data_IF_332283357576
#
_entry.id   IF_332283357576
#
_cell.length_a   1.000
_cell.length_b   1.000
_cell.length_c   1.000
_cell.angle_alpha   90.00
_cell.angle_beta   90.00
_cell.angle_gamma   90.00
#
_symmetry.space_group_name_H-M   'P 1'
#
loop_
_entity.id
_entity.type
_entity.pdbx_description
1 polymer ?
#
# COMPACT_ATOMS: atom_id res chain seq x y z
N UNK A 1 -44.72 -36.84 -28.35
CA UNK A 1 -45.28 -36.59 -27.18
C UNK A 1 -44.29 -37.02 -26.28
N UNK A 2 -43.18 -38.07 -26.34
CA UNK A 2 -42.43 -39.07 -25.40
C UNK A 2 -41.03 -38.01 -25.34
N UNK A 3 -41.13 -37.48 -26.47
CA UNK A 3 -39.05 -36.31 -26.63
C UNK A 3 -39.51 -35.09 -25.86
N UNK A 4 -40.82 -34.37 -25.91
CA UNK A 4 -41.25 -33.30 -25.18
C UNK A 4 -41.09 -33.52 -23.24
N UNK A 5 -41.50 -34.69 -23.18
CA UNK A 5 -41.05 -35.09 -21.61
C UNK A 5 -39.94 -35.46 -21.36
N UNK A 6 -38.69 -35.84 -21.81
CA UNK A 6 -37.44 -35.69 -21.56
C UNK A 6 -36.65 -34.71 -21.36
N UNK A 7 -37.31 -33.93 -22.40
CA UNK A 7 -36.07 -32.78 -22.33
C UNK A 7 -36.70 -31.92 -20.93
N UNK A 8 -38.13 -31.86 -20.78
CA UNK A 8 -38.63 -31.02 -19.23
C UNK A 8 -37.68 -31.59 -18.75
N UNK A 9 -38.09 -33.22 -18.69
CA UNK A 9 -37.44 -33.25 -17.07
C UNK A 9 -36.09 -33.72 -16.82
N UNK A 10 -34.85 -33.37 -18.05
CA UNK A 10 -33.49 -32.78 -17.88
C UNK A 10 -33.38 -31.75 -17.46
N UNK A 11 -34.56 -30.93 -18.08
CA UNK A 11 -34.46 -29.29 -17.74
C UNK A 11 -34.40 -28.92 -15.99
N UNK A 12 -35.24 -30.01 -15.34
CA UNK A 12 -35.24 -29.32 -13.95
C UNK A 12 -34.89 -30.14 -13.19
N UNK A 13 -34.02 -31.36 -13.55
CA UNK A 13 -32.56 -32.07 -12.88
C UNK A 13 -32.07 -31.14 -13.35
N UNK A 14 -31.68 -29.93 -14.18
CA UNK A 14 -30.47 -29.28 -14.16
C UNK A 14 -30.54 -27.89 -13.30
N UNK A 15 -31.55 -27.50 -13.00
CA UNK A 15 -32.10 -26.23 -12.24
C UNK A 15 -32.58 -26.77 -11.24
N UNK A 16 -32.52 -28.06 -10.38
CA UNK A 16 -32.57 -28.31 -8.77
C UNK A 16 -30.84 -29.07 -8.76
N UNK A 17 -30.18 -29.19 -9.36
CA UNK A 17 -29.03 -29.46 -9.09
C UNK A 17 -28.36 -28.05 -9.18
N UNK A 18 -28.77 -27.66 -9.58
CA UNK A 18 -27.66 -25.36 -9.57
C UNK A 18 -28.82 -25.24 -8.63
N UNK A 19 -29.73 -24.94 -7.75
CA UNK A 19 -30.24 -24.89 -6.99
C UNK A 19 -29.05 -24.95 -5.31
N UNK A 20 -29.27 -26.60 -5.77
CA UNK A 20 -28.44 -27.25 -4.62
C UNK A 20 -26.61 -26.89 -4.43
N UNK A 21 -26.06 -26.64 -5.87
CA UNK A 21 -24.86 -25.96 -5.82
C UNK A 21 -24.71 -24.60 -5.10
N UNK A 22 -25.61 -24.01 -5.57
CA UNK A 22 -25.85 -22.10 -5.07
C UNK A 22 -26.52 -22.13 -3.89
N UNK A 23 -26.76 -23.45 -3.36
CA UNK A 23 -26.82 -23.40 -1.50
C UNK A 23 -25.91 -23.88 -0.87
N UNK A 24 -24.98 -24.57 -1.54
CA UNK A 24 -23.46 -25.39 -0.88
C UNK A 24 -22.38 -24.28 -1.17
N UNK A 25 -22.61 -23.16 -2.18
CA UNK A 25 -21.79 -22.09 -2.07
C UNK A 25 -22.48 -20.91 -0.98
N UNK A 26 -23.51 -20.49 -1.00
CA UNK A 26 -23.75 -19.88 -0.26
C UNK A 26 -23.77 -20.38 1.92
N UNK A 27 -23.74 -21.81 2.05
CA UNK A 27 -23.22 -22.15 3.31
C UNK A 27 -21.32 -21.79 3.68
N UNK A 28 -21.18 -22.18 1.89
CA UNK A 28 -19.28 -22.66 2.15
C UNK A 28 -19.00 -20.98 2.35
N UNK A 29 -19.41 -20.10 2.19
CA UNK A 29 -19.84 -18.19 2.36
C UNK A 29 -19.76 -17.81 3.84
N UNK A 30 -20.85 -18.69 4.51
CA UNK A 30 -21.08 -18.55 5.77
C UNK A 30 -20.02 -19.01 7.02
N UNK A 31 -19.31 -20.02 6.54
CA UNK A 31 -17.91 -20.51 7.38
C UNK A 31 -16.58 -19.73 7.23
N UNK A 32 -16.83 -19.14 5.27
CA UNK A 32 -15.40 -18.75 5.06
C UNK A 32 -15.24 -17.47 5.81
N UNK A 33 -16.43 -16.34 6.17
CA UNK A 33 -17.07 -15.18 6.58
C UNK A 33 -17.08 -15.44 8.11
N UNK A 34 -17.22 -16.77 8.95
CA UNK A 34 -17.13 -16.84 10.59
C UNK A 34 -15.69 -16.96 11.16
N UNK A 35 -14.92 -17.16 9.83
CA UNK A 35 -13.43 -17.56 10.46
C UNK A 35 -12.36 -16.08 10.42
N UNK A 36 -12.89 -14.92 10.58
CA UNK A 36 -12.01 -13.77 11.11
C UNK A 36 -11.39 -14.18 12.42
N UNK A 37 -9.84 -14.75 12.08
CA UNK A 37 -9.19 -14.55 13.49
C UNK A 37 -9.36 -13.59 14.22
N UNK A 38 -9.51 -13.69 15.48
CA UNK A 38 -9.21 -12.71 16.50
C UNK A 38 -8.20 -11.43 16.71
N UNK A 39 -7.78 -11.37 15.79
CA UNK A 39 -6.83 -10.12 14.90
C UNK A 39 -7.10 -9.66 13.80
N UNK A 40 -8.33 -10.06 13.09
CA UNK A 40 -8.95 -8.97 12.32
C UNK A 40 -8.53 -8.68 10.69
N UNK A 41 -7.39 -9.76 10.69
CA UNK A 41 -6.39 -9.78 8.91
C UNK A 41 -6.75 -11.23 8.45
N UNK A 42 -7.04 -10.95 7.33
CA UNK A 42 -6.92 -12.73 6.40
C UNK A 42 -5.59 -12.56 5.95
N UNK A 43 -5.07 -14.17 5.76
CA UNK A 43 -4.06 -13.72 4.87
C UNK A 43 -3.90 -14.00 3.07
N UNK A 44 -2.94 -13.73 2.76
CA UNK A 44 -2.73 -13.17 1.13
C UNK A 44 -3.75 -14.42 0.43
N UNK A 45 -2.95 -16.02 0.90
CA UNK A 45 -3.79 -17.19 0.33
C UNK A 45 -5.20 -17.22 0.31
N UNK A 46 -6.21 -16.82 1.41
CA UNK A 46 -7.11 -16.58 1.91
C UNK A 46 -7.96 -15.81 1.22
N UNK A 47 -7.94 -14.50 1.15
CA UNK A 47 -8.24 -13.81 0.13
C UNK A 47 -8.27 -13.54 -0.83
N UNK A 48 -7.30 -14.36 -1.68
CA UNK A 48 -7.27 -15.12 -2.96
C UNK A 48 -8.38 -16.12 -3.21
N UNK A 49 -8.34 -16.93 -2.63
CA UNK A 49 -9.23 -17.91 -2.43
C UNK A 49 -10.98 -17.80 -1.98
N UNK A 50 -10.88 -16.65 -1.40
CA UNK A 50 -12.04 -15.96 -1.18
C UNK A 50 -12.35 -15.34 -2.30
N UNK A 51 -11.62 -14.75 -3.28
CA UNK A 51 -12.11 -13.69 -4.25
C UNK A 51 -12.62 -14.74 -5.64
N UNK A 52 -11.41 -15.33 -5.57
CA UNK A 52 -11.46 -16.78 -6.82
C UNK A 52 -12.99 -17.59 -6.60
N UNK A 53 -13.20 -18.11 -5.88
CA UNK A 53 -14.61 -18.58 -5.14
C UNK A 53 -15.98 -17.66 -5.51
N UNK A 54 -15.78 -16.31 -4.69
CA UNK A 54 -16.66 -15.58 -4.99
C UNK A 54 -17.20 -15.01 -6.73
N UNK A 55 -15.96 -14.64 -6.93
CA UNK A 55 -16.09 -14.59 -8.86
C UNK A 55 -15.82 -15.51 -9.82
N UNK A 56 -15.08 -16.70 -9.65
CA UNK A 56 -14.90 -17.74 -10.68
C UNK A 56 -15.92 -18.63 -10.92
N UNK A 57 -16.41 -18.76 -9.69
CA UNK A 57 -17.46 -19.96 -9.38
C UNK A 57 -18.70 -19.53 -10.14
N UNK A 58 -19.55 -18.17 -10.10
CA UNK A 58 -20.10 -18.01 -10.56
C UNK A 58 -19.90 -17.81 -12.07
N UNK A 59 -18.98 -17.16 -12.59
CA UNK A 59 -18.42 -16.58 -14.14
C UNK A 59 -18.34 -18.39 -14.74
N UNK A 60 -17.77 -19.41 -14.18
CA UNK A 60 -17.69 -20.75 -14.62
C UNK A 60 -19.07 -21.37 -14.97
N UNK A 61 -19.99 -21.52 -13.42
CA UNK A 61 -21.87 -21.37 -13.56
C UNK A 61 -21.97 -20.90 -14.70
N UNK A 62 -22.01 -19.32 -14.79
CA UNK A 62 -22.87 -18.86 -16.02
C UNK A 62 -21.92 -19.66 -17.54
N UNK A 63 -20.59 -19.50 -17.34
CA UNK A 63 -19.94 -19.83 -18.83
C UNK A 63 -21.00 -21.10 -19.10
N UNK A 64 -21.01 -22.23 -18.08
CA UNK A 64 -21.33 -23.40 -18.39
C UNK A 64 -23.17 -23.36 -19.17
N UNK A 65 -24.14 -22.19 -18.24
CA UNK A 65 -25.37 -22.06 -19.08
C UNK A 65 -24.95 -21.53 -20.51
N UNK A 66 -24.10 -20.59 -20.90
CA UNK A 66 -23.73 -20.36 -22.07
C UNK A 66 -22.78 -21.29 -22.97
N UNK A 67 -22.29 -21.95 -22.64
CA UNK A 67 -21.99 -23.17 -22.90
C UNK A 67 -23.06 -23.96 -23.78
N UNK A 68 -23.90 -24.07 -23.13
CA UNK A 68 -25.17 -24.90 -23.13
C UNK A 68 -25.97 -24.26 -24.86
N UNK A 69 -26.14 -23.01 -25.44
CA UNK A 69 -26.45 -22.45 -26.37
C UNK A 69 -25.44 -21.69 -27.25
N UNK A 70 -24.39 -22.02 -27.34
CA UNK A 70 -23.35 -20.99 -27.76
C UNK A 70 -22.66 -21.45 -28.01
N UNK A 71 -21.45 -21.56 -29.45
CA UNK A 71 -20.23 -21.88 -30.28
C UNK A 71 -19.21 -22.12 -29.25
N UNK A 72 -17.95 -23.53 -29.10
CA UNK A 72 -16.81 -23.66 -28.86
C UNK A 72 -16.10 -22.54 -28.10
N UNK A 73 -16.14 -21.21 -29.36
CA UNK A 73 -15.56 -20.16 -29.17
C UNK A 73 -15.31 -19.43 -28.17
N UNK A 74 -16.54 -19.47 -27.37
CA UNK A 74 -17.49 -18.22 -26.17
C UNK A 74 -16.67 -19.57 -25.03
N UNK A 75 -16.23 -20.58 -25.08
CA UNK A 75 -15.72 -21.44 -23.70
C UNK A 75 -14.58 -20.99 -23.89
N UNK A 76 -13.68 -20.37 -24.74
CA UNK A 76 -12.02 -20.51 -25.06
C UNK A 76 -12.14 -18.83 -24.37
N UNK A 77 -13.10 -17.84 -24.58
CA UNK A 77 -13.51 -16.33 -24.21
C UNK A 77 -13.52 -16.13 -22.56
N UNK A 78 -13.94 -17.44 -21.80
CA UNK A 78 -14.59 -17.55 -20.63
C UNK A 78 -13.32 -17.80 -19.76
N UNK A 79 -12.65 -18.93 -20.41
CA UNK A 79 -11.53 -19.57 -20.16
C UNK A 79 -10.57 -18.37 -19.85
N UNK A 80 -9.97 -17.74 -21.15
CA UNK A 80 -8.74 -16.84 -21.08
C UNK A 80 -9.27 -15.10 -20.40
N UNK A 81 -10.50 -14.99 -19.76
CA UNK A 81 -11.08 -14.14 -18.95
C UNK A 81 -11.00 -14.47 -17.97
N UNK A 82 -10.96 -15.25 -17.60
CA UNK A 82 -10.82 -16.65 -15.78
C UNK A 82 -9.66 -16.24 -15.67
N UNK A 83 -9.06 -16.93 -16.66
CA UNK A 83 -7.48 -16.64 -16.40
C UNK A 83 -6.81 -15.84 -16.42
N UNK A 84 -7.42 -14.22 -17.22
CA UNK A 84 -6.66 -12.92 -16.46
C UNK A 84 -7.01 -12.57 -15.46
N UNK A 85 -8.33 -12.67 -14.76
CA UNK A 85 -8.69 -12.64 -13.76
C UNK A 85 -8.50 -13.02 -12.68
N UNK A 86 -8.17 -14.27 -12.81
CA UNK A 86 -6.80 -14.98 -11.97
C UNK A 86 -5.93 -14.58 -11.96
N UNK A 87 -5.21 -14.38 -12.41
CA UNK A 87 -3.73 -13.48 -12.58
C UNK A 87 -4.32 -11.83 -11.93
N UNK A 88 -5.37 -11.26 -12.44
CA UNK A 88 -4.93 -9.92 -11.54
C UNK A 88 -5.74 -10.15 -10.12
N UNK A 89 -6.60 -11.04 -9.52
CA UNK A 89 -6.44 -11.12 -8.44
C UNK A 89 -5.19 -11.66 -7.54
N UNK A 90 -4.93 -12.62 -8.40
CA UNK A 90 -3.31 -12.84 -7.57
C UNK A 90 -2.46 -12.31 -7.26
N UNK A 91 -2.57 -10.97 -8.17
CA UNK A 91 -1.58 -9.66 -7.87
C UNK A 91 -2.36 -8.49 -6.92
N UNK A 92 -3.41 -8.79 -6.73
CA UNK A 92 -4.01 -7.77 -5.69
C UNK A 92 -3.94 -8.50 -4.62
N UNK A 93 -4.16 -9.58 -4.60
CA UNK A 93 -3.82 -10.11 -3.35
C UNK A 93 -2.21 -10.39 -2.93
N UNK A 94 -1.51 -10.38 -3.80
CA UNK A 94 -0.02 -10.22 -3.26
C UNK A 94 0.55 -11.88 -3.48
N UNK A 95 -0.41 -13.27 -3.39
CA UNK A 95 0.45 -14.43 -3.45
C UNK A 95 0.85 -14.68 -4.27
N UNK A 96 1.32 -14.32 -5.49
CA UNK A 96 1.93 -13.98 -6.54
C UNK A 96 3.55 -13.00 -6.28
N UNK A 97 3.65 -12.54 -5.45
CA UNK A 97 4.84 -11.98 -4.82
C UNK A 97 6.19 -12.79 -4.12
N UNK A 98 6.95 -12.56 -5.29
CA UNK A 98 8.03 -13.48 -4.53
C UNK A 98 9.07 -12.22 -4.36
N UNK A 99 9.49 -13.15 -3.29
CA UNK A 99 10.87 -12.12 -2.60
C UNK A 99 11.66 -11.62 -3.47
N UNK A 100 12.26 -10.17 -3.21
CA UNK A 100 13.22 -9.46 -4.12
C UNK A 100 14.51 -10.48 -3.72
N UNK A 101 15.32 -10.46 -4.64
CA UNK A 101 16.83 -10.96 -4.69
C UNK A 101 17.75 -10.25 -4.08
N UNK A 102 18.09 -10.41 -3.10
CA UNK A 102 18.81 -8.73 -2.52
C UNK A 102 19.99 -9.17 -3.63
N UNK A 103 20.87 -8.40 -4.16
CA UNK A 103 21.89 -8.32 -4.65
C UNK A 103 23.16 -8.06 -3.57
N UNK A 104 24.96 -8.86 -3.91
CA UNK A 104 25.36 -8.21 -2.49
C UNK A 104 25.48 -6.37 -2.49
N UNK A 105 26.11 -5.85 -1.23
CA UNK A 105 25.81 -5.01 -1.46
C UNK A 105 27.57 -4.16 -1.34
N UNK A 106 27.68 -3.39 -2.22
CA UNK A 106 28.94 -2.23 -2.46
C UNK A 106 29.22 -1.94 -1.70
N UNK A 107 31.01 -2.31 -1.55
CA UNK A 107 32.00 -2.25 -0.56
C UNK A 107 31.62 -0.69 0.01
N UNK A 108 31.46 0.31 1.06
CA UNK A 108 31.81 1.92 1.18
C UNK A 108 30.60 2.92 1.05
N UNK A 109 29.35 1.34 0.57
CA UNK A 109 27.45 2.41 0.13
C UNK A 109 26.99 1.96 1.78
N UNK A 110 26.11 2.77 1.97
CA UNK A 110 24.66 2.36 3.04
C UNK A 110 23.96 1.94 2.14
N UNK A 111 23.33 0.81 2.56
CA UNK A 111 21.87 0.34 2.00
C UNK A 111 21.03 0.56 2.83
N UNK A 112 19.98 1.33 1.89
CA UNK A 112 18.47 1.85 2.52
C UNK A 112 17.51 0.70 1.87
N UNK A 113 16.47 0.59 3.19
CA UNK A 113 15.28 -0.59 3.22
C UNK A 113 14.40 0.66 3.63
N UNK A 114 13.29 0.46 1.87
CA UNK A 114 11.97 1.02 2.01
C UNK A 114 11.06 0.98 2.62
N UNK A 115 9.72 0.82 2.72
CA UNK A 115 8.84 0.24 3.05
C UNK A 115 7.69 2.13 3.29
N UNK A 116 5.91 1.73 3.07
CA UNK A 116 5.29 2.64 3.61
C UNK A 116 4.11 2.11 3.78
N UNK A 117 2.89 2.37 4.30
CA UNK A 117 1.51 2.30 4.63
C UNK A 117 1.31 0.67 4.95
N UNK A 118 2.29 0.50 6.32
CA UNK A 118 1.98 -0.76 6.85
C UNK A 118 0.86 -0.63 7.77
N UNK A 119 -0.01 0.04 7.90
CA UNK A 119 -1.06 0.25 8.58
C UNK A 119 -1.61 -0.90 9.76
N UNK A 120 -0.95 -0.85 10.56
CA UNK A 120 -0.74 -1.91 11.55
C UNK A 120 -0.15 -2.85 11.41
N UNK A 121 -0.01 -3.52 10.07
CA UNK A 121 0.24 -4.76 9.80
C UNK A 121 1.97 -5.42 9.55
N UNK A 122 3.07 -4.23 10.32
CA UNK A 122 4.21 -4.05 10.15
C UNK A 122 5.02 -5.86 10.82
N UNK A 123 4.15 -6.22 11.38
CA UNK A 123 4.62 -7.52 12.41
C UNK A 123 4.73 -9.04 11.17
N UNK A 124 4.04 -8.65 10.03
CA UNK A 124 3.90 -9.29 9.18
C UNK A 124 4.68 -9.21 7.93
N UNK A 125 5.55 -8.23 7.96
CA UNK A 125 6.83 -8.62 6.78
C UNK A 125 7.51 -8.75 7.14
N UNK A 126 8.23 -9.23 6.28
CA UNK A 126 9.48 -9.63 5.77
C UNK A 126 10.59 -8.50 5.80
N UNK A 127 11.31 -7.95 6.48
CA UNK A 127 12.16 -6.70 6.20
C UNK A 127 13.50 -7.52 5.97
N UNK A 128 14.13 -7.17 4.51
CA UNK A 128 15.50 -7.39 4.06
C UNK A 128 16.20 -6.36 4.82
N UNK A 129 17.76 -7.62 5.34
CA UNK A 129 18.49 -7.03 5.99
C UNK A 129 19.22 -5.39 5.19
N UNK A 130 19.75 -4.79 5.73
CA UNK A 130 20.04 -3.07 5.88
C UNK A 130 20.88 -2.37 6.30
N UNK A 131 21.43 -1.26 6.54
CA UNK A 131 22.22 -0.55 7.24
C UNK A 131 20.85 0.46 8.14
N UNK A 132 19.97 1.39 6.96
CA UNK A 132 18.85 2.12 7.30
C UNK A 132 17.68 1.54 6.71
N UNK A 133 16.86 1.54 7.90
CA UNK A 133 15.34 1.60 7.35
C UNK A 133 14.72 2.82 6.94
N UNK A 134 14.06 3.04 6.00
CA UNK A 134 12.92 4.08 5.82
C UNK A 134 11.54 3.63 5.72
N UNK A 135 11.06 4.42 6.55
CA UNK A 135 9.03 4.33 6.20
C UNK A 135 8.59 5.89 6.37
N UNK A 136 8.01 5.63 4.69
CA UNK A 136 7.05 6.73 4.82
C UNK A 136 5.95 6.78 4.71
N UNK A 137 5.67 6.86 5.96
CA UNK A 137 4.36 7.19 6.75
C UNK A 137 3.15 6.32 6.49
N UNK A 138 2.26 6.43 7.17
CA UNK A 138 0.93 5.44 7.40
C UNK A 138 1.22 3.83 7.99
N UNK A 139 1.79 4.57 9.14
CA UNK A 139 2.46 3.03 10.23
C UNK A 139 1.28 2.69 11.14
N UNK A 140 0.19 3.80 11.42
CA UNK A 140 -0.73 3.22 12.15
C UNK A 140 -2.23 3.05 11.20
N UNK A 141 -3.19 2.79 11.55
CA UNK A 141 -4.44 2.63 11.15
C UNK A 141 -5.23 3.53 11.17
N UNK A 142 -5.45 4.65 11.98
CA UNK A 142 -6.25 5.40 12.57
C UNK A 142 -5.41 6.72 13.74
N UNK A 143 -3.67 6.60 14.12
CA UNK A 143 -2.52 7.00 14.88
C UNK A 143 -3.32 7.07 16.19
N UNK A 144 -3.68 5.76 16.58
CA UNK A 144 -4.19 5.74 18.06
C UNK A 144 -2.36 5.49 19.29
N UNK A 145 -2.46 6.24 20.17
CA UNK A 145 -1.23 6.18 20.89
C UNK A 145 -0.45 4.67 21.11
N UNK A 146 -2.05 3.51 21.46
CA UNK A 146 -1.15 2.37 21.65
C UNK A 146 -1.01 1.26 20.12
N UNK A 147 -1.46 1.96 19.05
CA UNK A 147 -1.06 2.03 17.57
C UNK A 147 0.51 2.05 16.72
N UNK A 148 0.48 3.51 17.77
CA UNK A 148 2.40 3.91 17.31
C UNK A 148 2.98 3.23 18.61
N UNK A 149 2.30 2.80 19.64
CA UNK A 149 3.70 2.20 20.68
C UNK A 149 3.91 0.75 20.00
N UNK A 150 2.55 0.14 19.26
CA UNK A 150 2.94 -1.20 18.89
C UNK A 150 4.15 -0.90 17.33
N UNK A 151 3.87 0.16 17.15
CA UNK A 151 4.85 0.32 15.71
C UNK A 151 6.14 0.65 16.32
N UNK A 152 6.45 1.62 17.21
CA UNK A 152 7.74 1.61 17.83
C UNK A 152 8.60 -0.12 18.63
N UNK A 153 7.58 -0.13 19.18
CA UNK A 153 7.89 -1.73 19.74
C UNK A 153 8.61 -2.82 18.74
N UNK A 154 7.88 -2.84 17.57
CA UNK A 154 8.14 -3.52 16.56
C UNK A 154 9.44 -2.96 15.85
N UNK A 155 9.83 -1.71 15.70
CA UNK A 155 11.13 -1.42 15.30
C UNK A 155 12.09 -1.42 15.93
N UNK A 156 11.91 -1.83 17.57
CA UNK A 156 12.82 -1.78 18.07
C UNK A 156 13.28 -3.47 17.76
N UNK A 157 13.00 -4.26 17.11
CA UNK A 157 12.98 -5.89 16.89
C UNK A 157 13.76 -6.14 15.50
N UNK A 158 14.02 -4.29 14.75
CA UNK A 158 14.75 -4.98 13.90
C UNK A 158 15.97 -4.51 13.98
N UNK A 159 16.93 -4.73 13.10
CA UNK A 159 18.40 -5.27 12.99
C UNK A 159 19.48 -3.39 12.29
N UNK A 160 18.46 -3.30 12.11
CA UNK A 160 18.74 -1.96 11.18
C UNK A 160 19.42 -0.74 12.19
N UNK A 161 20.77 -0.89 11.57
CA UNK A 161 21.33 0.03 12.67
C UNK A 161 20.51 1.76 12.74
N UNK A 162 19.70 2.36 12.17
CA UNK A 162 19.39 3.54 11.99
C UNK A 162 17.53 2.85 11.33
N UNK A 163 16.47 3.76 11.60
CA UNK A 163 15.35 3.76 11.29
C UNK A 163 14.68 5.31 11.36
N UNK A 164 14.31 5.61 10.13
CA UNK A 164 14.34 7.02 9.63
C UNK A 164 12.40 6.66 9.55
N UNK A 165 11.68 7.69 9.97
CA UNK A 165 10.52 7.65 9.58
C UNK A 165 9.53 8.70 9.59
N UNK A 166 8.98 9.15 8.63
CA UNK A 166 7.97 10.13 8.74
C UNK A 166 6.53 9.62 9.13
N UNK A 167 5.79 10.63 9.26
CA UNK A 167 4.14 9.83 9.25
C UNK A 167 3.49 10.17 8.12
N UNK A 168 2.15 9.65 7.93
CA UNK A 168 1.56 9.79 6.96
C UNK A 168 -0.22 9.98 7.62
N UNK A 169 -1.10 10.54 6.30
CA UNK A 169 -2.08 10.78 6.46
C UNK A 169 -3.07 9.75 7.41
N UNK A 170 -2.56 8.73 7.69
CA UNK A 170 -3.14 8.17 8.93
C UNK A 170 -2.64 8.33 10.52
N UNK A 171 -1.67 8.81 10.33
CA UNK A 171 -1.08 9.21 11.73
C UNK A 171 -1.55 10.57 12.28
N UNK A 172 -3.23 10.41 12.87
CA UNK A 172 -4.12 11.56 13.13
C UNK A 172 -3.10 12.38 14.42
N UNK A 173 -3.19 11.43 15.24
CA UNK A 173 -2.62 12.72 16.75
C UNK A 173 -1.61 12.72 16.64
N UNK A 174 -0.52 12.44 15.14
CA UNK A 174 0.69 13.23 15.47
C UNK A 174 0.44 14.47 14.88
N UNK A 175 -0.32 14.70 14.19
CA UNK A 175 -0.86 16.35 13.51
C UNK A 175 -0.73 17.72 15.13
N UNK A 176 -0.20 18.07 15.43
CA UNK A 176 -0.53 18.71 16.46
C UNK A 176 -1.69 20.17 15.89
N UNK A 177 -1.11 20.71 14.72
CA UNK A 177 -1.54 21.36 13.90
C UNK A 177 -3.46 21.24 13.63
N UNK A 178 -3.49 20.34 13.02
CA UNK A 178 -4.76 19.70 12.23
C UNK A 178 -5.48 19.04 13.70
N UNK A 179 -4.99 18.06 14.48
CA UNK A 179 -5.77 17.25 15.31
C UNK A 179 -6.85 17.66 15.96
N UNK A 180 -6.87 19.15 16.78
CA UNK A 180 -7.81 19.83 17.87
C UNK A 180 -8.72 19.80 17.07
N UNK A 181 -8.86 19.98 15.70
CA UNK A 181 -10.23 20.18 14.79
C UNK A 181 -10.70 19.04 13.72
N UNK A 182 -9.83 17.60 14.28
CA UNK A 182 -9.94 16.61 13.37
C UNK A 182 -10.29 15.05 14.38
N UNK A 183 -10.05 15.18 15.26
CA UNK A 183 -10.02 13.68 16.22
C UNK A 183 -11.05 13.52 16.12
N UNK A 184 -12.03 13.82 16.26
CA UNK A 184 -13.23 13.22 16.02
C UNK A 184 -13.89 12.55 14.59
N UNK A 185 -12.88 12.51 13.73
CA UNK A 185 -13.41 11.83 12.31
C UNK A 185 -12.91 10.92 12.86
N UNK A 186 -11.82 10.26 13.45
CA UNK A 186 -11.32 8.26 13.75
C UNK A 186 -11.45 8.38 15.00
N UNK A 187 -11.44 9.15 15.78
CA UNK A 187 -11.25 8.65 17.13
C UNK A 187 -12.46 9.00 18.25
N UNK A 188 -12.58 8.10 19.88
CA UNK A 188 -13.88 8.18 20.35
C UNK A 188 -12.96 9.00 21.16
N UNK A 189 -12.01 9.32 21.88
CA UNK A 189 -10.99 10.31 22.44
C UNK A 189 -10.18 11.06 22.26
N UNK A 190 -9.98 12.30 22.61
CA UNK A 190 -8.65 13.26 22.02
C UNK A 190 -7.56 12.35 22.74
N UNK A 191 -6.17 12.24 21.73
CA UNK A 191 -4.49 11.60 22.12
C UNK A 191 -4.27 12.62 22.29
N UNK A 192 -3.10 12.87 23.09
CA UNK A 192 -2.05 13.60 23.22
C UNK A 192 -1.06 14.12 22.45
N UNK A 193 -1.05 14.83 21.37
CA UNK A 193 -0.24 15.09 20.03
C UNK A 193 1.26 15.14 20.91
N UNK A 194 1.88 15.59 21.67
CA UNK A 194 2.92 15.53 22.20
C UNK A 194 3.01 14.29 22.87
N UNK A 195 2.55 13.37 23.06
CA UNK A 195 2.38 12.35 23.90
C UNK A 195 2.91 10.80 22.74
N UNK A 196 1.87 11.25 21.26
CA UNK A 196 2.03 10.82 20.11
C UNK A 196 3.36 10.60 19.38
N UNK A 197 4.32 11.76 19.16
CA UNK A 197 5.40 11.90 18.86
C UNK A 197 6.78 11.53 19.88
N UNK A 198 6.42 11.40 21.09
CA UNK A 198 7.22 11.23 22.14
C UNK A 198 7.36 8.94 22.59
N UNK A 199 6.76 8.86 22.25
CA UNK A 199 6.79 7.44 21.34
C UNK A 199 7.30 6.67 21.33
N UNK A 200 7.69 7.20 19.24
CA UNK A 200 8.36 6.72 18.71
C UNK A 200 10.06 7.26 19.02
N UNK A 201 10.78 6.01 20.33
CA UNK A 201 11.76 5.96 20.49
C UNK A 201 12.81 5.66 19.91
N UNK A 202 12.57 4.18 19.32
CA UNK A 202 13.18 3.19 18.67
C UNK A 202 13.51 3.86 16.49
N UNK A 203 13.56 4.86 16.41
CA UNK A 203 13.46 5.80 15.04
C UNK A 203 13.78 7.23 14.97
N UNK A 204 14.61 7.95 14.35
CA UNK A 204 14.56 9.33 13.84
C UNK A 204 12.91 9.55 13.48
N UNK A 205 12.45 10.37 13.70
CA UNK A 205 11.02 11.03 13.62
C UNK A 205 11.32 12.20 12.65
N UNK A 206 11.03 12.19 11.58
CA UNK A 206 11.32 13.59 10.43
C UNK A 206 9.52 14.52 10.54
N UNK A 207 9.41 15.29 10.86
CA UNK A 207 8.08 16.29 10.64
C UNK A 207 8.39 17.66 9.96
N UNK A 208 9.03 17.25 8.03
CA UNK A 208 9.41 18.32 7.52
C UNK A 208 10.49 18.73 8.11
N UNK A 209 11.51 17.89 7.93
CA UNK A 209 13.17 17.95 9.09
C UNK A 209 14.22 17.28 8.08
N UNK A 210 15.25 17.56 8.11
CA UNK A 210 16.52 16.77 7.61
C UNK A 210 17.33 15.80 8.74
N UNK A 211 17.98 14.73 8.18
CA UNK A 211 19.12 14.24 9.45
C UNK A 211 20.11 13.66 8.34
N UNK A 212 21.28 12.93 8.65
CA UNK A 212 22.38 13.10 8.00
C UNK A 212 22.48 11.23 8.61
N UNK A 213 22.98 10.54 7.26
CA UNK A 213 23.34 9.01 7.65
C UNK A 213 24.54 8.63 6.75
N UNK A 214 25.84 9.00 7.60
CA UNK A 214 27.10 8.79 6.70
C UNK A 214 27.51 10.09 5.60
N UNK A 215 27.10 11.20 5.96
CA UNK A 215 26.72 12.37 4.92
C UNK A 215 26.04 12.29 4.43
N UNK A 216 25.38 11.26 4.38
CA UNK A 216 24.08 11.76 3.40
C UNK A 216 22.97 12.33 3.94
N UNK A 217 22.64 12.86 3.01
CA UNK A 217 21.20 14.09 3.42
C UNK A 217 19.92 13.27 2.99
N UNK A 218 19.30 13.06 4.27
CA UNK A 218 17.95 12.77 4.56
C UNK A 218 17.11 13.60 4.52
N UNK A 219 16.00 13.98 3.77
CA UNK A 219 14.71 14.66 4.35
C UNK A 219 13.62 14.56 4.32
N UNK A 220 12.53 14.48 5.32
CA UNK A 220 11.22 13.61 5.63
C UNK A 220 9.90 14.61 6.01
N UNK A 221 8.95 14.35 5.27
CA UNK A 221 8.01 15.51 5.20
C UNK A 221 6.70 14.67 5.49
N UNK A 222 6.24 14.58 6.37
CA UNK A 222 4.68 13.80 6.37
C UNK A 222 3.23 14.38 5.21
N UNK A 223 3.74 15.56 4.37
CA UNK A 223 2.49 16.43 3.91
C UNK A 223 2.34 15.75 2.80
N UNK A 224 0.82 15.44 2.35
CA UNK A 224 0.28 15.19 1.07
C UNK A 224 -0.90 15.98 0.41
N UNK A 225 -0.81 15.88 -0.17
CA UNK A 225 -2.42 16.33 -0.96
C UNK A 225 -3.54 15.69 -0.46
N UNK A 226 -4.63 16.75 0.08
CA UNK A 226 -6.20 16.30 0.41
C UNK A 226 -6.62 15.28 -0.43
N UNK A 227 -7.28 14.25 0.12
CA UNK A 227 -8.12 13.22 -0.68
C UNK A 227 -9.40 13.90 -0.52
N UNK A 228 -9.74 14.27 -1.75
CA UNK A 228 -11.26 14.95 -1.86
C UNK A 228 -12.10 14.48 -1.04
N UNK A 229 -12.85 15.61 -0.47
CA UNK A 229 -13.94 14.94 0.54
C UNK A 229 -13.37 14.17 2.19
N UNK A 230 -12.14 14.19 2.26
CA UNK A 230 -11.50 13.68 3.61
C UNK A 230 -10.39 14.84 4.02
N UNK A 231 -10.88 15.50 5.13
CA UNK A 231 -9.75 15.68 5.83
C UNK A 231 -9.14 15.09 6.77
N UNK A 232 -7.80 15.07 6.53
CA UNK A 232 -6.88 13.59 7.18
C UNK A 232 -5.10 14.79 8.14
N UNK A 233 -4.95 14.23 8.61
CA UNK A 233 -3.54 14.83 9.00
C UNK A 233 -2.35 14.75 8.09
N UNK A 234 -1.65 15.79 7.96
CA UNK A 234 -0.39 16.54 6.91
C UNK A 234 -0.67 16.42 6.08
N UNK A 235 -2.69 16.99 6.32
CA UNK A 235 -3.08 17.60 4.54
C UNK A 235 -2.46 19.13 4.15
N UNK A 236 -2.03 19.25 3.20
CA UNK A 236 -1.34 20.45 2.70
C UNK A 236 -2.20 20.51 1.36
N UNK A 237 -3.11 21.95 1.33
CA UNK A 237 -3.83 21.97 0.00
C UNK A 237 -2.73 22.39 -1.25
N UNK A 238 -3.51 22.26 -2.24
CA UNK A 238 -2.61 22.34 -3.25
C UNK A 238 -2.47 23.77 -4.09
N UNK A 239 -1.78 24.24 -4.84
CA UNK A 239 -1.16 25.64 -5.07
C UNK A 239 -0.42 26.30 -4.54
N UNK A 240 -0.91 27.30 -4.05
CA UNK A 240 0.06 28.47 -3.38
C UNK A 240 0.72 27.37 -2.03
N UNK A 241 0.25 27.27 -0.60
CA UNK A 241 0.05 26.27 0.39
C UNK A 241 1.37 25.21 -0.08
N UNK A 242 1.00 24.56 -0.67
CA UNK A 242 2.08 23.01 -1.79
C UNK A 242 3.17 23.53 -2.12
N UNK A 243 3.26 24.76 -2.71
CA UNK A 243 4.02 25.52 -3.74
C UNK A 243 5.12 26.20 -1.91
N UNK A 244 4.44 27.13 -1.55
CA UNK A 244 5.39 27.72 0.02
C UNK A 244 5.83 26.23 1.27
N UNK A 245 5.54 24.96 1.02
CA UNK A 245 5.75 24.25 1.84
C UNK A 245 7.22 23.69 1.11
N UNK A 246 6.71 23.24 -0.48
CA UNK A 246 7.61 22.49 -1.10
C UNK A 246 8.97 23.30 -1.01
N UNK A 247 8.64 24.60 -0.96
CA UNK A 247 10.29 25.43 -1.56
C UNK A 247 11.45 25.44 -0.55
N UNK A 248 11.07 25.15 1.23
CA UNK A 248 11.51 25.42 1.98
C UNK A 248 12.60 23.99 2.02
N UNK A 249 12.02 22.83 1.33
CA UNK A 249 13.01 21.98 1.16
C UNK A 249 14.15 22.09 0.90
N UNK A 250 15.32 22.09 1.68
CA UNK A 250 17.17 22.05 1.22
C UNK A 250 17.40 21.29 -0.28
N UNK A 251 18.07 21.96 -1.24
CA UNK A 251 18.32 21.61 -2.61
C UNK A 251 19.00 20.53 -2.65
N UNK A 252 20.36 20.31 -1.43
CA UNK A 252 21.20 19.16 -1.33
C UNK A 252 20.63 18.34 -0.76
N UNK A 253 19.44 18.15 -0.82
CA UNK A 253 18.74 16.69 -0.05
C UNK A 253 18.73 15.47 -1.47
N UNK A 254 19.42 14.63 -0.81
CA UNK A 254 20.14 13.58 -1.29
C UNK A 254 18.81 12.30 -1.59
N UNK A 255 18.47 11.80 -0.17
CA UNK A 255 17.24 11.39 0.14
C UNK A 255 15.95 11.96 0.43
N UNK A 256 14.67 11.87 -0.35
CA UNK A 256 13.78 12.69 -0.21
C UNK A 256 12.53 11.83 0.13
N UNK A 257 11.89 12.04 1.20
CA UNK A 257 10.96 11.07 2.20
C UNK A 257 10.18 12.11 2.20
N UNK A 258 8.33 12.12 1.31
CA UNK A 258 7.29 12.51 1.02
C UNK A 258 6.05 11.39 1.71
N UNK A 259 5.47 11.57 2.25
CA UNK A 259 3.81 10.42 2.35
C UNK A 259 3.47 10.13 1.22
N UNK A 260 2.87 11.70 -0.23
CA UNK A 260 2.73 11.58 -1.27
C UNK A 260 3.76 11.23 -2.04
N UNK A 261 3.23 11.03 -3.10
CA UNK A 261 3.43 11.28 -4.57
C UNK A 261 3.56 12.52 -5.05
N UNK A 262 5.01 13.01 -5.91
CA UNK A 262 5.08 13.88 -6.81
C UNK A 262 3.78 13.87 -8.19
N UNK A 263 3.07 14.69 -8.62
CA UNK A 263 2.01 14.29 -9.73
C UNK A 263 3.00 13.59 -10.96
N UNK A 264 2.26 12.41 -11.65
CA UNK A 264 2.57 12.11 -12.65
C UNK A 264 3.75 10.83 -12.65
N UNK A 265 4.00 10.26 -11.42
CA UNK A 265 5.16 9.53 -11.07
C UNK A 265 4.47 8.61 -9.78
N UNK A 266 4.33 7.14 -10.42
CA UNK A 266 3.29 6.31 -9.57
C UNK A 266 2.43 7.11 -8.51
N UNK A 267 1.69 7.70 -8.90
CA UNK A 267 0.55 8.19 -8.27
C UNK A 267 -0.87 8.11 -9.44
N UNK A 268 -0.66 7.06 -9.65
CA UNK A 268 -2.43 6.86 -11.08
C UNK A 268 -3.34 5.71 -9.73
N UNK A 269 -4.22 5.90 -9.99
CA UNK A 269 -5.34 5.50 -8.65
C UNK A 269 -6.18 5.11 -9.92
N UNK A 270 -6.84 3.42 -9.32
CA UNK A 270 -7.54 2.71 -10.43
C UNK A 270 -8.72 2.82 -10.62
N UNK A 271 -9.57 3.99 -10.17
CA UNK A 271 -11.06 3.73 -10.28
C UNK A 271 -10.81 4.88 -11.81
N UNK A 272 -10.36 5.48 -11.56
CA UNK A 272 -10.02 6.62 -12.96
C UNK A 272 -9.31 7.01 -13.96
N UNK A 273 -8.03 6.18 -13.11
CA UNK A 273 -6.82 6.82 -13.89
C UNK A 273 -6.44 7.76 -14.09
N UNK A 274 -6.43 8.92 -13.05
CA UNK A 274 -6.50 10.40 -12.59
C UNK A 274 -4.88 9.39 -11.98
N UNK A 275 -4.29 11.07 -12.41
CA UNK A 275 -2.85 10.98 -11.37
C UNK A 275 -3.42 12.41 -9.99
N UNK A 276 -3.29 11.83 -8.74
CA UNK A 276 -3.09 12.34 -7.63
C UNK A 276 -2.45 12.99 -6.95
N UNK A 277 -1.08 13.04 -7.61
CA UNK A 277 0.55 13.06 -6.81
C UNK A 277 0.45 14.82 -6.93
N UNK A 278 1.31 15.40 -6.29
CA UNK A 278 1.07 17.14 -5.55
C UNK A 278 1.92 17.50 -7.20
N UNK A 279 1.91 18.64 -7.57
CA UNK A 279 2.59 19.36 -8.61
C UNK A 279 3.90 20.46 -7.98
N UNK A 280 3.08 21.00 -6.97
CA UNK A 280 4.57 21.64 -6.47
C UNK A 280 5.43 20.80 -5.65
N UNK A 281 5.27 19.52 -5.17
CA UNK A 281 6.40 18.87 -5.33
C UNK A 281 6.85 17.83 -6.74
N UNK A 282 6.44 17.96 -7.12
CA UNK A 282 7.47 17.78 -9.40
C UNK A 282 7.59 18.44 -9.55
N UNK A 283 7.73 20.03 -9.12
CA UNK A 283 7.93 21.08 -10.03
C UNK A 283 9.82 21.32 -9.10
N UNK A 284 9.62 20.78 -7.72
CA UNK A 284 10.55 21.17 -6.73
C UNK A 284 11.66 19.94 -7.03
N UNK A 285 11.09 19.09 -7.20
CA UNK A 285 11.76 17.66 -7.07
C UNK A 285 12.70 17.62 -8.87
N UNK A 286 11.88 18.40 -9.77
CA UNK A 286 12.42 18.22 -10.90
C UNK A 286 13.72 19.92 -11.16
N UNK A 287 13.04 20.64 -10.83
CA UNK A 287 14.26 21.32 -10.93
C UNK A 287 15.14 21.83 -9.78
N UNK A 288 14.83 21.62 -9.10
CA UNK A 288 15.75 22.02 -7.60
C UNK A 288 16.68 21.26 -6.74
N UNK A 289 15.94 20.11 -6.07
CA UNK A 289 16.12 19.66 -5.14
C UNK A 289 16.46 18.17 -5.81
N UNK A 290 16.42 17.38 -6.60
CA UNK A 290 16.87 16.62 -7.68
C UNK A 290 17.68 15.43 -6.86
N UNK A 291 16.85 15.08 -5.95
CA UNK A 291 17.63 13.87 -5.11
C UNK A 291 17.53 13.09 -6.00
N UNK A 292 18.83 11.85 -5.40
CA UNK A 292 19.06 10.65 -5.94
C UNK A 292 18.44 9.86 -5.96
N UNK A 293 17.55 9.93 -5.11
CA UNK A 293 16.45 8.70 -4.51
C UNK A 293 15.01 9.83 -3.78
N UNK A 294 14.03 9.23 -4.17
CA UNK A 294 12.89 10.08 -4.04
C UNK A 294 12.21 8.73 -3.44
N UNK A 295 11.35 8.65 -1.98
CA UNK A 295 10.56 7.52 -1.43
C UNK A 295 9.20 7.80 -1.05
N UNK A 296 8.25 7.35 -1.21
CA UNK A 296 6.87 7.96 -1.18
C UNK A 296 6.07 6.26 -0.61
N UNK A 297 4.33 6.72 -0.33
CA UNK A 297 3.89 6.13 -0.07
C UNK A 297 2.22 6.51 -0.88
N UNK A 298 1.51 6.36 0.29
CA UNK A 298 0.11 6.66 -0.41
C UNK A 298 -0.77 6.34 -1.43
N UNK A 299 -0.54 5.84 -2.70
CA UNK A 299 -1.20 5.53 -3.57
C UNK A 299 -0.82 4.02 -3.37
N UNK A 300 -1.53 3.24 -2.69
CA UNK A 300 -1.17 1.69 -3.06
C UNK A 300 -0.81 0.81 -4.03
N UNK A 301 -2.06 1.60 -5.38
CA UNK A 301 -2.31 1.07 -6.50
C UNK A 301 -0.78 1.03 -7.43
N UNK A 302 -0.20 1.82 -7.11
CA UNK A 302 0.71 2.46 -7.70
C UNK A 302 1.96 2.22 -7.40
N UNK A 303 2.43 1.26 -6.30
CA UNK A 303 3.43 0.59 -6.00
C UNK A 303 4.23 0.20 -7.09
N UNK A 304 5.81 0.39 -6.59
CA UNK A 304 6.64 1.17 -8.27
C UNK A 304 7.64 1.22 -8.03
N UNK A 305 8.68 1.00 -9.11
CA UNK A 305 10.12 2.01 -9.04
C UNK A 305 9.90 2.79 -10.38
N UNK A 306 10.20 3.62 -10.84
CA UNK A 306 10.56 4.54 -11.76
C UNK A 306 12.03 5.48 -11.67
N UNK A 307 12.62 5.38 -12.77
CA UNK A 307 13.92 6.61 -12.76
C UNK A 307 13.06 7.67 -13.52
N UNK A 308 13.23 9.04 -13.34
CA UNK A 308 13.15 9.82 -14.51
C UNK A 308 14.61 11.28 -13.69
N UNK A 309 15.22 11.20 -15.35
CA UNK A 309 16.57 12.32 -15.10
C UNK A 309 17.48 11.55 -13.94
N UNK A 310 17.87 12.15 -13.01
CA UNK A 310 19.25 11.30 -11.89
C UNK A 310 18.42 10.87 -10.52
N UNK A 311 16.86 11.29 -10.80
CA UNK A 311 16.35 10.88 -9.35
C UNK A 311 15.42 9.37 -9.55
N UNK A 312 15.62 8.68 -8.50
CA UNK A 312 15.02 7.24 -9.00
C UNK A 312 13.75 7.36 -7.46
N UNK A 313 12.52 6.76 -8.08
CA UNK A 313 11.46 7.34 -7.44
C UNK A 313 10.92 5.79 -6.92
N UNK A 314 10.57 5.51 -5.49
CA UNK A 314 10.00 4.23 -5.11
C UNK A 314 8.69 4.55 -4.39
N UNK A 315 7.53 4.26 -5.11
CA UNK A 315 6.48 4.17 -4.28
C UNK A 315 6.40 2.48 -3.32
N UNK A 316 6.70 2.96 -2.07
CA UNK A 316 7.26 1.77 -0.90
C UNK A 316 5.79 1.38 -0.20
N UNK A 317 4.71 1.86 -0.62
CA UNK A 317 3.72 1.00 -0.15
C UNK A 317 3.12 -0.53 -0.09
N UNK A 318 3.62 -1.01 1.38
CA UNK A 318 3.94 -2.32 1.41
C UNK A 318 2.49 -3.34 1.09
N UNK A 319 1.53 -2.38 1.91
CA UNK A 319 0.28 -2.78 1.64
C UNK A 319 -0.87 -2.44 0.07
N UNK A 320 -1.15 -3.31 -0.33
CA UNK A 320 -1.62 -3.34 -2.13
C UNK A 320 -3.14 -2.49 -1.59
N UNK A 321 -3.81 -2.56 -2.94
CA UNK A 321 -5.32 -2.26 -2.82
C UNK A 321 -5.88 -2.27 -1.65
N UNK A 322 -5.70 -4.05 -1.58
CA UNK A 322 -7.19 -4.61 -1.05
C UNK A 322 -6.23 -4.53 0.67
N UNK A 323 -5.15 -3.63 0.74
CA UNK A 323 -4.64 -3.72 1.96
C UNK A 323 -3.86 -5.08 2.71
N UNK A 324 -3.36 -5.67 1.97
CA UNK A 324 -2.55 -6.68 2.39
C UNK A 324 -1.14 -6.60 2.28
N UNK A 325 -0.24 -6.92 2.81
CA UNK A 325 0.91 -6.43 3.68
C UNK A 325 1.93 -7.20 2.36
N UNK A 326 2.22 -7.16 1.29
CA UNK A 326 2.60 -7.92 0.56
C UNK A 326 3.12 -7.28 -0.80
N UNK A 327 3.23 -6.05 -1.13
CA UNK A 327 4.29 -5.53 -1.83
C UNK A 327 5.88 -5.70 -0.99
N UNK A 328 6.52 -5.97 -1.43
CA UNK A 328 8.14 -6.43 -0.87
C UNK A 328 8.58 -4.85 -0.90
N UNK A 329 9.54 -5.00 0.17
CA UNK A 329 10.32 -3.46 0.67
C UNK A 329 11.66 -3.52 -0.48
N UNK A 330 11.80 -1.74 -0.99
CA UNK A 330 12.64 -1.35 -1.96
C UNK A 330 14.06 -1.62 -1.37
N UNK A 331 15.23 -1.91 -1.91
CA UNK A 331 16.15 -1.98 -1.39
C UNK A 331 17.74 -1.02 -2.58
N UNK A 332 18.03 -0.01 -1.84
CA UNK A 332 19.24 0.91 -1.96
C UNK A 332 20.53 0.88 -1.86
N UNK A 333 21.26 0.75 -2.50
CA UNK A 333 22.98 1.20 -2.19
C UNK A 333 22.95 3.10 -2.24
N UNK A 334 24.20 3.37 -1.53
CA UNK A 334 24.15 4.91 -2.31
C UNK A 334 25.99 4.96 -1.60
N UNK A 335 26.80 5.82 -2.01
CA UNK A 335 27.75 6.19 -1.45
C UNK A 335 28.44 6.51 -0.01
N UNK A 336 28.94 6.34 0.80
CA UNK A 336 29.31 6.86 2.19
C UNK A 336 29.98 8.16 1.14
N UNK A 337 29.64 9.37 2.26
CA UNK A 337 30.47 10.56 1.72
C UNK A 337 30.95 11.28 2.72
N UNK A 338 32.47 11.54 2.58
CA UNK A 338 33.48 12.20 4.07
C UNK A 338 32.67 13.42 4.32
N UNK A 339 32.67 12.96 5.67
CA UNK A 339 32.24 14.06 6.27
C UNK A 339 33.39 15.14 6.77
N UNK A 340 34.11 16.02 5.84
CA UNK A 340 34.71 17.17 5.71
C UNK A 340 34.38 18.09 7.31
#
# INVERSE_FOLDING_TARGET
MMTSIILYDVQINAVLSQCAITMLGLGAMHHVLHFIDSRGVMGPRRVFFTLIFVTLVPLGLLSYVVSIYSSPIAILLVMFGGYSLVRRLGKASGVFAAPPVLEPQAPGTVRFVCISDTHGKHAHLKIPPGDVLLHAGDFTRRGMLHEIKSFNDWLGTLPHKRKIVIAGNHELAMDATAYPSIWRTWHDSFQDPTEARTLLTNCDYLEHSATQVDGIRVFGSPYSSPIPGRRMAFNVDRGDNAAALWKTVPADTQVLLTHGPPLGILDTVVHDHSHVGDEALLTQVMSRIRPHVHVFGHIHESYGKTTMGTTTFFNAAVCTFLRQPTNPPWVFDLPKQNIS
#
